data_IF_170644840904
#
_entry.id   IF_170644840904
#
_cell.length_a   1.000
_cell.length_b   1.000
_cell.length_c   1.000
_cell.angle_alpha   90.00
_cell.angle_beta   90.00
_cell.angle_gamma   90.00
#
_symmetry.space_group_name_H-M   'P 1'
#
loop_
_entity.id
_entity.type
_entity.pdbx_description
1 polymer ?
#
# COMPACT_ATOMS: atom_id res chain seq x y z
N UNK A 1 8.72 5.24 -30.71
CA UNK A 1 8.95 6.38 -31.22
C UNK A 1 9.99 6.62 -31.67
N UNK A 2 10.21 7.01 -33.04
CA UNK A 2 11.48 7.04 -33.66
C UNK A 2 11.66 8.69 -33.15
N UNK A 3 12.48 8.74 -32.52
CA UNK A 3 12.59 10.17 -31.95
C UNK A 3 14.21 11.00 -32.43
N UNK A 4 14.05 10.51 -33.59
CA UNK A 4 15.48 10.71 -34.56
C UNK A 4 15.15 12.28 -35.02
N UNK A 5 13.70 12.42 -35.13
CA UNK A 5 13.08 13.88 -35.49
C UNK A 5 12.95 14.90 -34.25
N UNK A 6 12.86 14.35 -33.13
CA UNK A 6 12.93 15.35 -32.24
C UNK A 6 14.30 16.37 -31.99
N UNK A 7 15.05 15.99 -33.00
CA UNK A 7 16.42 16.53 -32.67
C UNK A 7 16.99 17.62 -34.42
N UNK A 8 16.30 17.97 -34.66
CA UNK A 8 16.77 18.68 -36.07
C UNK A 8 17.76 20.15 -35.58
N UNK A 9 18.60 20.31 -35.74
CA UNK A 9 19.65 21.54 -35.29
C UNK A 9 18.91 22.95 -36.65
N UNK A 10 18.25 24.00 -35.72
CA UNK A 10 17.87 24.86 -36.61
C UNK A 10 18.97 25.43 -37.31
N UNK A 11 20.30 25.30 -36.98
CA UNK A 11 21.73 25.82 -37.98
C UNK A 11 22.05 25.06 -39.31
N UNK A 12 21.31 23.83 -39.64
CA UNK A 12 21.37 23.14 -40.80
C UNK A 12 22.75 22.39 -40.94
N UNK A 13 23.24 22.06 -39.54
CA UNK A 13 24.86 21.10 -39.61
C UNK A 13 23.70 19.46 -39.42
N UNK A 14 24.59 18.62 -40.35
CA UNK A 14 24.36 16.99 -40.20
C UNK A 14 24.73 16.62 -39.21
N UNK A 15 24.24 16.64 -38.34
CA UNK A 15 24.43 15.60 -36.88
C UNK A 15 23.82 14.47 -37.30
N UNK A 16 25.08 13.74 -37.29
CA UNK A 16 25.18 11.99 -37.67
C UNK A 16 24.31 11.50 -35.96
N UNK A 17 22.96 11.29 -35.41
CA UNK A 17 23.04 11.07 -34.06
C UNK A 17 23.20 9.18 -34.08
N UNK A 18 23.67 8.11 -33.77
CA UNK A 18 23.53 7.02 -34.06
C UNK A 18 22.24 6.45 -32.33
N UNK A 19 21.46 6.45 -33.07
CA UNK A 19 20.32 6.05 -32.00
C UNK A 19 20.62 4.71 -31.55
N UNK A 20 21.34 4.10 -30.83
CA UNK A 20 21.31 2.77 -30.80
C UNK A 20 20.27 2.03 -29.99
N UNK A 21 19.39 1.41 -30.60
CA UNK A 21 17.97 0.41 -30.23
C UNK A 21 18.52 -0.16 -29.01
N UNK A 22 18.43 0.21 -27.66
CA UNK A 22 18.97 -0.92 -26.65
C UNK A 22 18.18 -1.63 -26.55
N UNK A 23 18.42 -3.19 -26.84
CA UNK A 23 17.81 -4.36 -26.42
C UNK A 23 17.19 -4.51 -25.33
N UNK A 24 16.26 -3.89 -25.04
CA UNK A 24 15.30 -3.56 -23.39
C UNK A 24 14.91 -5.20 -23.12
N UNK A 25 15.07 -6.73 -24.11
CA UNK A 25 15.21 -7.78 -23.17
C UNK A 25 16.58 -7.94 -22.59
N UNK A 26 17.60 -8.26 -23.25
CA UNK A 26 19.04 -8.05 -22.44
C UNK A 26 19.14 -7.21 -21.23
N UNK A 27 18.88 -5.88 -21.51
CA UNK A 27 18.99 -4.67 -20.17
C UNK A 27 17.66 -5.36 -19.30
N UNK A 28 16.78 -6.03 -19.43
CA UNK A 28 16.08 -6.87 -18.24
C UNK A 28 16.63 -8.01 -18.00
N UNK A 29 17.02 -8.55 -18.79
CA UNK A 29 17.62 -9.69 -17.80
C UNK A 29 19.05 -10.07 -17.45
N UNK A 30 19.84 -8.39 -17.32
CA UNK A 30 21.19 -8.37 -16.75
C UNK A 30 20.83 -7.49 -15.48
N UNK A 31 19.65 -6.61 -15.20
CA UNK A 31 19.36 -6.57 -14.18
C UNK A 31 18.20 -7.43 -13.39
N UNK A 32 18.03 -8.26 -13.96
CA UNK A 32 17.59 -9.07 -12.91
C UNK A 32 18.61 -10.41 -12.61
N UNK A 33 19.68 -10.76 -13.43
CA UNK A 33 20.96 -11.09 -12.77
C UNK A 33 22.01 -10.86 -11.28
N UNK A 34 21.54 -9.06 -11.96
CA UNK A 34 22.45 -8.80 -10.71
C UNK A 34 21.24 -8.47 -9.49
N UNK A 35 20.05 -8.38 -9.57
CA UNK A 35 19.19 -8.91 -8.59
C UNK A 35 19.71 -9.75 -7.65
N UNK A 36 19.12 -10.71 -8.68
CA UNK A 36 19.24 -12.50 -7.89
C UNK A 36 20.46 -12.66 -7.41
N UNK A 37 21.95 -12.00 -7.60
CA UNK A 37 22.85 -12.17 -6.88
C UNK A 37 23.01 -11.61 -5.78
N UNK A 38 22.73 -10.28 -5.99
CA UNK A 38 22.47 -9.49 -4.03
C UNK A 38 21.54 -9.95 -3.49
N UNK A 39 20.35 -10.57 -3.74
CA UNK A 39 19.14 -11.36 -3.14
C UNK A 39 20.35 -12.61 -2.54
N UNK A 40 20.77 -13.27 -3.50
CA UNK A 40 21.97 -14.37 -2.50
C UNK A 40 22.36 -14.31 -1.99
N UNK A 41 23.15 -13.27 -2.02
CA UNK A 41 24.11 -12.43 -0.86
C UNK A 41 23.47 -12.31 0.65
N UNK A 42 22.51 -11.63 0.22
CA UNK A 42 21.97 -11.20 1.49
C UNK A 42 21.28 -12.17 2.44
N UNK A 43 20.42 -13.60 1.24
CA UNK A 43 19.71 -14.49 2.60
C UNK A 43 20.87 -15.23 2.60
N UNK A 44 22.12 -15.19 2.75
CA UNK A 44 23.27 -16.14 3.01
C UNK A 44 23.70 -15.19 4.46
N UNK A 45 24.06 -13.69 3.73
CA UNK A 45 24.28 -12.72 5.02
C UNK A 45 23.23 -12.89 6.17
N UNK A 46 21.54 -13.05 6.26
CA UNK A 46 21.17 -12.97 7.13
C UNK A 46 20.98 -14.52 8.06
N UNK A 47 21.10 -15.68 6.85
CA UNK A 47 21.08 -16.92 7.29
C UNK A 47 22.81 -16.97 8.38
N UNK A 48 23.53 -16.52 8.32
CA UNK A 48 24.91 -16.41 8.51
C UNK A 48 25.41 -15.40 10.07
N UNK A 49 24.77 -14.60 10.22
CA UNK A 49 24.17 -12.94 11.04
C UNK A 49 23.23 -13.34 12.11
N UNK A 50 21.87 -14.46 11.67
CA UNK A 50 21.19 -13.86 12.71
C UNK A 50 21.16 -15.54 13.66
N UNK A 51 21.15 -15.02 15.02
CA UNK A 51 21.28 -15.70 15.83
C UNK A 51 19.66 -15.78 16.40
N UNK A 52 18.79 -17.14 16.67
CA UNK A 52 17.78 -17.52 16.64
C UNK A 52 17.60 -16.99 18.39
N UNK A 53 17.16 -16.29 18.90
CA UNK A 53 16.88 -16.27 20.53
C UNK A 53 15.48 -16.76 21.51
N UNK A 54 15.14 -16.95 20.42
CA UNK A 54 13.88 -17.63 21.45
C UNK A 54 13.26 -18.98 20.73
N UNK A 55 13.58 -19.72 21.59
CA UNK A 55 13.44 -21.28 21.57
C UNK A 55 11.58 -21.50 21.89
N UNK A 56 11.19 -22.28 20.97
CA UNK A 56 9.63 -23.19 21.08
C UNK A 56 9.33 -24.06 22.34
N UNK A 57 8.44 -23.62 22.95
CA UNK A 57 8.38 -24.45 24.07
C UNK A 57 8.16 -25.73 24.25
N UNK A 58 8.91 -26.49 24.69
CA UNK A 58 8.97 -28.21 23.82
C UNK A 58 7.90 -28.83 24.06
N UNK A 59 6.65 -28.47 25.06
CA UNK A 59 5.30 -28.99 25.19
C UNK A 59 4.00 -28.85 24.25
N UNK A 60 4.22 -27.92 23.41
CA UNK A 60 3.25 -27.66 22.35
C UNK A 60 3.43 -28.21 21.26
N UNK A 61 2.20 -29.38 21.38
CA UNK A 61 1.47 -30.11 20.55
C UNK A 61 0.66 -28.90 19.74
N UNK A 62 1.41 -28.22 18.65
CA UNK A 62 0.55 -27.41 17.45
C UNK A 62 -0.59 -28.17 16.96
N UNK A 63 -1.33 -28.05 17.44
CA UNK A 63 -2.51 -28.10 16.41
C UNK A 63 -3.24 -26.97 15.87
N UNK A 64 -2.91 -27.05 14.29
CA UNK A 64 -3.16 -25.94 13.34
C UNK A 64 -4.35 -25.79 13.23
N UNK A 65 -5.54 -26.39 13.88
CA UNK A 65 -7.37 -25.70 13.70
C UNK A 65 -7.10 -25.43 14.92
N UNK A 66 -6.83 -24.90 15.78
CA UNK A 66 -6.96 -24.62 17.04
C UNK A 66 -6.60 -23.55 16.87
N UNK A 67 -5.40 -23.18 16.92
CA UNK A 67 -4.77 -21.64 16.08
C UNK A 67 -5.61 -20.75 15.03
N UNK A 68 -5.98 -21.45 14.21
CA UNK A 68 -6.61 -21.16 13.03
C UNK A 68 -8.25 -20.47 13.89
N UNK A 69 -8.62 -21.15 15.04
CA UNK A 69 -10.10 -20.55 15.19
C UNK A 69 -9.90 -19.32 16.09
N UNK A 70 -8.13 -19.97 16.83
CA UNK A 70 -8.05 -18.61 17.83
C UNK A 70 -7.85 -17.14 17.19
N UNK A 71 -7.36 -17.51 15.74
CA UNK A 71 -6.87 -16.02 14.95
C UNK A 71 -8.36 -15.74 14.77
N UNK A 72 -9.62 -16.12 13.98
CA UNK A 72 -10.84 -15.94 13.44
C UNK A 72 -11.69 -15.50 14.50
N UNK A 73 -10.97 -15.86 15.74
CA UNK A 73 -11.81 -15.60 17.46
C UNK A 73 -11.50 -14.09 17.84
N UNK A 74 -10.15 -13.64 17.10
CA UNK A 74 -9.37 -12.47 17.74
C UNK A 74 -10.17 -11.39 17.00
N UNK A 75 -10.78 -10.93 17.79
CA UNK A 75 -11.73 -9.41 17.11
C UNK A 75 -10.79 -8.61 16.42
N UNK A 76 -9.99 -7.83 17.56
CA UNK A 76 -8.77 -6.92 16.79
C UNK A 76 -8.03 -7.43 15.43
N UNK A 77 -7.81 -8.95 15.09
CA UNK A 77 -7.23 -9.40 14.11
C UNK A 77 -7.84 -9.21 13.06
N UNK A 78 -9.70 -9.63 13.14
CA UNK A 78 -10.37 -9.84 12.20
C UNK A 78 -10.70 -8.49 11.60
N UNK A 79 -10.88 -7.38 12.31
CA UNK A 79 -11.02 -6.04 12.26
C UNK A 79 -9.58 -5.01 11.31
N UNK A 80 -8.93 -5.31 11.76
CA UNK A 80 -7.26 -5.32 10.84
C UNK A 80 -7.27 -6.09 9.51
N UNK A 81 -8.12 -7.09 9.39
CA UNK A 81 -8.43 -8.00 7.89
C UNK A 81 -8.99 -7.00 7.24
N UNK A 82 -9.90 -6.54 7.68
CA UNK A 82 -11.11 -5.55 6.79
C UNK A 82 -9.89 -4.60 6.98
N UNK A 83 -9.78 -3.73 7.80
CA UNK A 83 -9.02 -1.91 7.11
C UNK A 83 -8.23 -2.99 6.46
N UNK A 84 -7.18 -3.67 6.12
CA UNK A 84 -6.00 -3.31 5.42
C UNK A 84 -6.71 -3.83 3.66
N UNK A 85 -7.46 -4.85 3.66
CA UNK A 85 -8.12 -5.31 1.99
C UNK A 85 -9.13 -4.05 1.76
N UNK A 86 -9.40 -3.13 2.45
CA UNK A 86 -10.32 -2.10 1.96
C UNK A 86 -9.12 -0.83 1.64
N UNK A 87 -8.26 -0.68 2.99
CA UNK A 87 -7.04 0.50 1.83
C UNK A 87 -6.22 -0.01 1.12
N UNK A 88 -6.01 -1.33 0.69
CA UNK A 88 -5.32 -2.23 -0.06
C UNK A 88 -6.12 -1.84 -1.45
N UNK A 89 -7.33 -2.10 -1.31
CA UNK A 89 -8.48 -1.71 -2.40
C UNK A 89 -8.75 -0.28 -2.98
N UNK A 90 -8.24 0.61 -2.17
CA UNK A 90 -7.68 2.05 -2.34
C UNK A 90 -6.59 1.90 -3.45
N UNK A 91 -5.79 2.00 -2.61
CA UNK A 91 -3.86 1.52 -3.51
C UNK A 91 -4.25 1.09 -4.75
N UNK A 92 -4.26 0.06 -4.50
CA UNK A 92 -4.53 -0.53 -6.07
C UNK A 92 -5.64 -0.18 -7.24
N UNK A 93 -6.94 0.30 -6.84
CA UNK A 93 -7.65 0.91 -7.70
C UNK A 93 -7.15 2.71 -8.17
N UNK A 94 -6.78 3.08 -7.26
CA UNK A 94 -5.72 4.55 -7.98
C UNK A 94 -4.88 4.30 -8.58
N UNK A 95 -3.80 3.63 -8.18
CA UNK A 95 -3.00 3.21 -8.63
C UNK A 95 -2.79 2.18 -10.40
N UNK A 96 -3.65 2.03 -10.15
CA UNK A 96 -4.22 1.00 -11.41
C UNK A 96 -4.97 1.94 -12.54
N UNK A 97 -5.58 3.05 -12.00
CA UNK A 97 -6.16 4.09 -12.77
C UNK A 97 -5.78 5.31 -13.17
N UNK A 98 -3.91 6.00 -12.62
CA UNK A 98 -3.63 6.69 -13.31
C UNK A 98 -2.87 6.82 -14.48
N UNK A 99 -2.87 6.05 -15.07
CA UNK A 99 -2.32 5.89 -16.74
C UNK A 99 -3.33 5.92 -17.70
N UNK A 100 -4.44 5.70 -17.39
CA UNK A 100 -5.92 5.67 -17.67
C UNK A 100 -6.49 7.19 -17.55
N UNK A 101 -6.20 7.92 -16.66
CA UNK A 101 -6.95 9.40 -16.21
C UNK A 101 -6.04 10.21 -16.69
N UNK A 102 -4.40 10.18 -16.91
CA UNK A 102 -3.78 10.85 -17.61
C UNK A 102 -3.73 10.56 -19.24
N UNK A 103 -3.72 9.63 -19.53
CA UNK A 103 -3.69 8.91 -21.54
C UNK A 103 -4.79 9.71 -22.09
N UNK A 104 -6.78 9.70 -21.36
CA UNK A 104 -8.12 9.28 -21.72
C UNK A 104 -8.15 10.54 -21.57
N UNK A 105 -7.78 11.36 -20.09
CA UNK A 105 -8.67 12.29 -19.11
C UNK A 105 -8.25 13.78 -19.19
N UNK A 106 -6.60 13.88 -19.18
CA UNK A 106 -6.06 15.12 -19.05
C UNK A 106 -5.06 14.82 -20.81
N UNK A 107 -5.24 14.09 -21.31
CA UNK A 107 -5.08 13.80 -22.53
C UNK A 107 -3.55 14.05 -23.07
N UNK A 108 -2.52 13.65 -21.66
CA UNK A 108 -1.09 13.74 -21.44
C UNK A 108 -0.58 12.65 -20.63
N UNK A 109 -0.19 11.60 -21.28
CA UNK A 109 0.46 10.17 -20.81
C UNK A 109 1.81 10.92 -20.16
N UNK A 110 2.73 11.98 -20.81
CA UNK A 110 4.10 11.66 -20.13
C UNK A 110 3.80 12.38 -18.23
N UNK A 111 2.63 12.96 -17.86
CA UNK A 111 2.51 13.70 -16.69
C UNK A 111 2.46 12.62 -15.41
N UNK A 112 1.85 11.39 -16.32
CA UNK A 112 1.50 10.12 -15.78
C UNK A 112 2.66 9.33 -14.79
N UNK A 113 3.73 9.83 -15.26
CA UNK A 113 5.09 9.27 -14.94
C UNK A 113 5.49 10.02 -14.04
N UNK A 114 5.71 11.83 -13.80
CA UNK A 114 5.70 12.59 -13.02
C UNK A 114 5.04 12.72 -11.55
N UNK A 115 3.47 12.32 -11.92
CA UNK A 115 2.42 12.34 -11.34
C UNK A 115 3.13 10.88 -10.05
N UNK A 116 3.45 10.09 -10.74
CA UNK A 116 3.53 8.74 -9.65
C UNK A 116 5.52 9.04 -9.03
N UNK A 117 6.21 9.69 -9.80
CA UNK A 117 7.60 9.99 -8.92
C UNK A 117 6.97 11.23 -7.96
N UNK A 118 5.96 12.29 -7.91
CA UNK A 118 5.50 13.06 -7.17
C UNK A 118 5.16 12.84 -5.66
N UNK A 119 4.21 11.83 -6.25
CA UNK A 119 3.67 10.90 -5.18
C UNK A 119 4.62 10.43 -4.24
N UNK A 120 5.43 10.04 -4.52
CA UNK A 120 6.54 8.83 -4.37
C UNK A 120 7.35 9.22 -3.53
N UNK A 121 7.69 10.86 -4.01
CA UNK A 121 8.68 11.95 -2.94
C UNK A 121 7.76 12.39 -2.02
N UNK A 122 6.58 12.46 -1.80
CA UNK A 122 5.69 12.81 -1.02
C UNK A 122 5.47 12.11 0.20
N UNK A 123 5.28 10.54 -0.52
CA UNK A 123 5.37 9.54 0.63
C UNK A 123 6.58 9.09 1.29
N UNK A 124 7.67 9.14 0.66
CA UNK A 124 9.22 9.59 1.39
C UNK A 124 9.23 10.31 2.73
N UNK A 125 8.75 11.39 2.35
CA UNK A 125 8.51 12.08 3.14
C UNK A 125 7.68 12.39 4.53
N UNK A 126 6.23 11.98 4.08
CA UNK A 126 5.88 11.48 5.32
C UNK A 126 5.39 10.26 6.29
N UNK A 127 6.58 9.03 5.32
CA UNK A 127 6.91 8.19 6.16
C UNK A 127 7.82 8.25 7.50
N UNK A 128 8.64 8.98 6.78
CA UNK A 128 9.91 9.72 7.58
C UNK A 128 9.06 10.61 9.25
N UNK A 129 7.76 10.97 9.32
CA UNK A 129 7.26 11.42 9.94
C UNK A 129 6.01 10.45 10.78
N UNK A 130 5.98 9.58 10.41
CA UNK A 130 5.37 8.53 10.89
C UNK A 130 5.24 8.09 12.33
N UNK A 131 6.29 7.82 13.13
CA UNK A 131 7.62 7.51 14.28
C UNK A 131 6.96 8.84 15.29
N UNK A 132 6.96 9.75 14.83
CA UNK A 132 6.46 11.38 15.57
C UNK A 132 5.32 11.49 15.90
N UNK A 133 4.66 11.17 14.73
CA UNK A 133 3.03 11.38 14.55
C UNK A 133 2.37 10.37 15.23
N UNK A 134 2.65 8.86 15.40
CA UNK A 134 2.24 7.58 16.01
C UNK A 134 2.44 7.59 17.57
N UNK A 135 3.64 8.34 17.82
CA UNK A 135 3.76 8.52 19.30
C UNK A 135 3.07 9.70 20.14
N UNK A 136 2.43 10.45 19.55
CA UNK A 136 1.92 11.63 19.44
C UNK A 136 0.44 11.75 19.51
N UNK A 137 0.00 11.21 18.96
CA UNK A 137 -1.64 10.63 18.16
C UNK A 137 -2.51 9.45 19.14
N UNK A 138 -1.23 8.78 18.90
CA UNK A 138 -1.63 6.93 18.77
C UNK A 138 -1.55 6.22 17.52
N UNK A 139 -1.43 4.86 17.73
CA UNK A 139 -1.44 4.13 16.42
C UNK A 139 -3.28 4.31 15.85
N UNK A 140 -4.20 3.87 16.41
CA UNK A 140 -5.33 3.60 15.82
C UNK A 140 -6.09 5.16 15.73
N UNK A 141 -5.20 6.14 16.43
CA UNK A 141 -6.25 7.58 16.09
C UNK A 141 -5.33 8.09 15.27
N UNK A 142 -4.34 8.01 14.36
CA UNK A 142 -3.43 8.28 13.75
C UNK A 142 -4.10 7.41 12.48
N UNK A 143 -4.11 6.52 12.30
CA UNK A 143 -4.95 5.93 10.93
C UNK A 143 -6.07 6.51 10.93
N UNK A 144 -7.10 6.52 11.93
CA UNK A 144 -8.37 7.14 11.51
C UNK A 144 -8.04 8.53 11.13
N UNK A 145 -7.45 9.40 11.09
CA UNK A 145 -7.08 10.95 11.12
C UNK A 145 -6.16 11.00 9.62
N UNK A 146 -5.58 10.30 9.09
CA UNK A 146 -4.94 10.03 7.76
C UNK A 146 -5.75 9.23 7.02
N UNK A 147 -6.30 8.80 7.17
CA UNK A 147 -7.59 7.73 6.06
C UNK A 147 -8.67 8.42 5.84
N UNK A 148 -9.21 9.12 7.11
CA UNK A 148 -10.30 10.45 6.83
C UNK A 148 -10.35 11.12 6.01
N UNK A 149 -8.47 11.86 6.11
CA UNK A 149 -7.96 12.84 5.29
C UNK A 149 -8.15 12.50 3.81
N UNK A 150 -7.39 11.43 3.74
CA UNK A 150 -6.93 10.57 2.54
C UNK A 150 -8.66 10.65 1.75
N UNK A 151 -9.58 10.26 2.32
CA UNK A 151 -10.53 10.14 1.20
C UNK A 151 -11.30 11.11 1.39
N UNK A 152 -11.59 12.48 1.84
CA UNK A 152 -11.73 13.49 2.10
C UNK A 152 -11.52 14.24 0.49
N UNK A 153 -9.61 14.35 0.57
CA UNK A 153 -8.92 15.21 -0.14
C UNK A 153 -9.42 14.42 -1.42
N UNK A 154 -9.10 13.07 -1.27
CA UNK A 154 -9.63 12.23 -2.89
C UNK A 154 -11.12 12.77 -3.43
N UNK A 155 -12.60 12.53 -2.66
CA UNK A 155 -13.29 13.30 -3.12
C UNK A 155 -13.37 14.28 -3.88
N UNK A 156 -12.50 15.07 -2.91
CA UNK A 156 -12.38 16.76 -3.87
C UNK A 156 -11.51 16.38 -5.11
N UNK A 157 -10.67 15.74 -5.04
CA UNK A 157 -9.82 15.52 -6.69
C UNK A 157 -11.06 15.34 -7.63
N UNK A 158 -11.80 14.67 -7.36
CA UNK A 158 -12.66 14.59 -8.88
C UNK A 158 -13.35 15.77 -9.19
N UNK A 159 -13.03 16.82 -8.56
CA UNK A 159 -14.39 18.54 -8.94
C UNK A 159 -12.88 18.99 -9.55
N UNK A 160 -11.73 18.70 -9.54
CA UNK A 160 -10.39 19.59 -9.95
C UNK A 160 -10.78 19.32 -11.83
N UNK A 161 -10.20 20.67 -12.24
CA UNK A 161 -10.80 20.52 -13.89
C UNK A 161 -9.53 19.95 -14.40
N UNK A 162 -9.50 19.52 -15.78
CA UNK A 162 -8.38 18.61 -16.88
C UNK A 162 -7.49 19.98 -17.05
N UNK A 163 -7.70 21.16 -17.00
CA UNK A 163 -7.15 21.98 -17.19
C UNK A 163 -6.19 22.48 -16.46
N UNK A 164 -6.38 22.31 -15.27
CA UNK A 164 -5.34 22.57 -13.68
C UNK A 164 -4.97 21.69 -13.23
N UNK A 165 -3.87 21.38 -14.64
CA UNK A 165 -2.52 19.91 -13.72
C UNK A 165 -2.01 20.33 -12.44
N UNK A 166 -1.78 21.55 -12.30
CA UNK A 166 -1.05 22.08 -10.98
C UNK A 166 -1.40 21.52 -10.38
N UNK A 167 -2.78 21.84 -10.13
CA UNK A 167 -3.96 21.43 -8.60
C UNK A 167 -4.21 19.98 -8.98
N UNK A 168 -4.20 19.22 -9.74
CA UNK A 168 -3.78 17.60 -9.73
C UNK A 168 -2.60 17.36 -8.88
N UNK A 169 -1.87 17.97 -9.43
CA UNK A 169 -0.51 17.38 -8.53
C UNK A 169 -0.26 17.89 -7.44
N UNK A 170 -0.96 18.94 -7.05
CA UNK A 170 -0.81 19.38 -5.38
C UNK A 170 -1.58 19.04 -4.46
N UNK A 171 -2.94 18.61 -5.37
CA UNK A 171 -4.22 18.01 -4.52
C UNK A 171 -3.13 16.04 -4.14
N UNK A 172 -2.81 15.88 -5.44
CA UNK A 172 -2.19 14.38 -5.35
C UNK A 172 -1.18 14.40 -4.69
N UNK A 173 -0.02 15.28 -4.41
CA UNK A 173 1.22 15.47 -3.21
C UNK A 173 0.64 15.10 -1.98
N UNK A 174 -0.52 16.37 -1.71
CA UNK A 174 -1.17 16.38 -0.43
C UNK A 174 -1.78 14.98 0.10
N UNK A 175 -2.58 14.22 -0.53
CA UNK A 175 -3.11 13.04 -0.76
C UNK A 175 -1.73 11.97 -0.40
N UNK A 176 -0.99 11.99 -1.23
CA UNK A 176 0.16 11.03 -0.87
C UNK A 176 0.64 11.06 0.63
N UNK A 177 0.82 12.43 1.07
CA UNK A 177 1.34 12.60 2.24
C UNK A 177 0.60 12.03 3.25
N UNK A 178 -0.37 12.81 2.93
CA UNK A 178 -1.24 12.15 4.37
C UNK A 178 -1.43 10.75 4.37
N UNK A 179 -1.55 9.58 3.42
CA UNK A 179 -1.35 8.10 3.44
C UNK A 179 -0.35 7.69 3.53
N UNK A 180 1.05 8.53 3.72
CA UNK A 180 2.45 7.79 3.97
C UNK A 180 2.34 7.17 5.00
N UNK A 181 1.67 7.50 6.58
CA UNK A 181 1.92 6.69 7.70
C UNK A 181 1.22 5.06 7.53
N UNK A 182 0.36 5.41 6.48
CA UNK A 182 -0.96 3.76 6.80
C UNK A 182 -0.05 2.57 6.54
N UNK A 183 0.97 2.25 6.03
CA UNK A 183 1.86 1.35 5.63
C UNK A 183 2.55 0.89 7.04
N UNK A 184 2.84 1.41 7.65
CA UNK A 184 4.07 0.88 8.88
C UNK A 184 3.24 1.14 9.89
N UNK A 185 1.87 1.71 9.80
CA UNK A 185 0.87 1.57 11.02
C UNK A 185 -0.10 0.35 10.85
N UNK A 186 -0.10 -0.12 9.69
CA UNK A 186 -0.87 -1.46 9.77
C UNK A 186 0.20 -2.28 10.38
N UNK A 187 1.51 -2.46 9.83
CA UNK A 187 2.49 -3.45 10.59
C UNK A 187 2.31 -3.19 12.14
N UNK A 188 2.69 -2.23 12.48
CA UNK A 188 2.68 -2.07 13.94
C UNK A 188 1.49 -2.42 14.43
N UNK A 189 0.25 -2.28 14.47
CA UNK A 189 -1.10 -2.95 15.37
C UNK A 189 -1.23 -4.37 14.49
N UNK A 190 -0.76 -4.74 13.41
CA UNK A 190 -0.12 -6.51 13.13
C UNK A 190 0.63 -7.28 14.49
N UNK A 191 1.44 -6.21 14.81
CA UNK A 191 2.26 -6.97 16.05
C UNK A 191 1.39 -6.37 17.22
N UNK A 192 0.53 -6.30 17.66
CA UNK A 192 0.04 -5.99 18.77
C UNK A 192 -1.24 -6.58 18.81
N UNK A 193 -1.40 -6.99 17.77
CA UNK A 193 -2.61 -8.28 17.67
C UNK A 193 -1.65 -9.79 18.08
N UNK A 194 -0.18 -9.80 17.74
CA UNK A 194 0.17 -10.64 17.89
C UNK A 194 0.40 -10.77 19.77
N UNK A 195 0.34 -9.86 20.05
CA UNK A 195 0.79 -9.55 21.55
C UNK A 195 -0.11 -9.82 22.66
N UNK A 196 -1.41 -9.25 21.94
CA UNK A 196 -2.79 -9.45 22.15
C UNK A 196 -3.39 -11.00 22.12
N UNK A 197 -3.01 -11.79 21.50
CA UNK A 197 -3.06 -12.80 20.90
C UNK A 197 -2.43 -13.95 22.27
N UNK A 198 -1.31 -13.36 22.30
CA UNK A 198 -0.16 -14.17 23.33
C UNK A 198 -0.63 -13.79 25.11
N UNK A 199 -1.49 -12.68 25.03
CA UNK A 199 -2.22 -12.39 26.34
C UNK A 199 -3.76 -13.12 26.46
N UNK A 200 -4.47 -13.18 25.75
CA UNK A 200 -5.85 -13.82 25.49
C UNK A 200 -6.07 -15.54 25.99
N UNK A 201 -4.72 -15.64 24.40
CA UNK A 201 -5.09 -17.57 24.10
C UNK A 201 -4.11 -18.47 24.73
N UNK A 202 -2.71 -17.28 26.02
CA UNK A 202 -1.62 -17.82 26.64
C UNK A 202 -0.58 -18.37 25.33
N UNK A 203 -0.85 -18.35 23.97
CA UNK A 203 0.15 -18.66 22.75
C UNK A 203 0.37 -17.52 21.84
N UNK A 204 1.65 -17.04 21.62
CA UNK A 204 1.99 -16.08 20.57
C UNK A 204 2.16 -17.20 19.18
N UNK A 205 1.19 -16.60 18.30
CA UNK A 205 0.72 -16.94 17.31
C UNK A 205 1.82 -16.09 16.17
N UNK A 206 2.72 -15.63 16.42
CA UNK A 206 3.61 -14.52 15.88
C UNK A 206 3.14 -15.04 13.96
N UNK A 207 3.86 -16.60 13.64
CA UNK A 207 3.98 -16.88 12.34
C UNK A 207 2.75 -17.23 11.81
N UNK A 208 1.54 -17.46 12.22
CA UNK A 208 0.44 -17.80 12.00
C UNK A 208 -0.71 -16.28 11.44
N UNK A 209 -0.37 -15.17 12.62
CA UNK A 209 -0.92 -14.22 12.06
C UNK A 209 -0.28 -13.02 11.25
N UNK A 210 1.87 -13.50 10.93
CA UNK A 210 2.09 -12.65 9.86
C UNK A 210 1.51 -13.16 8.52
N UNK A 211 1.46 -14.67 8.65
CA UNK A 211 1.25 -14.97 7.39
C UNK A 211 -0.28 -14.83 7.10
N UNK A 212 -1.21 -14.50 7.85
CA UNK A 212 -2.37 -14.54 7.74
C UNK A 212 -2.99 -13.01 7.01
N UNK A 213 -1.79 -11.71 8.02
CA UNK A 213 -1.75 -10.61 7.37
C UNK A 213 -1.61 -10.57 5.97
N UNK A 214 -0.14 -11.20 5.83
CA UNK A 214 0.16 -11.24 4.22
C UNK A 214 -0.64 -11.82 3.38
N UNK A 215 -1.30 -12.58 3.90
CA UNK A 215 -2.61 -13.42 2.85
C UNK A 215 -3.75 -11.79 2.87
N UNK A 216 -3.72 -11.49 3.77
CA UNK A 216 -4.55 -10.37 3.66
C UNK A 216 -4.55 -9.50 2.42
N UNK A 217 -3.63 -8.91 2.41
CA UNK A 217 -2.79 -7.96 1.92
C UNK A 217 -3.40 -8.45 0.82
N UNK A 218 -2.45 -9.50 0.03
CA UNK A 218 -2.58 -10.34 -0.98
C UNK A 218 -3.93 -10.08 -1.83
N UNK A 219 -4.75 -10.64 -0.75
CA UNK A 219 -6.34 -10.80 -1.04
C UNK A 219 -6.89 -9.55 -1.54
N UNK A 220 -6.84 -8.44 -0.47
CA UNK A 220 -7.37 -7.33 -0.43
C UNK A 220 -6.52 -6.65 -2.11
N UNK A 221 -5.22 -7.07 -2.39
CA UNK A 221 -4.63 -6.54 -3.85
C UNK A 221 -5.33 -7.48 -5.13
N UNK A 222 -5.91 -8.35 -5.01
CA UNK A 222 -6.84 -9.03 -5.85
C UNK A 222 -7.80 -8.73 -5.86
N UNK A 223 -8.62 -8.22 -4.86
CA UNK A 223 -9.81 -8.10 -4.97
C UNK A 223 -10.06 -6.37 -5.74
N UNK A 224 -9.02 -5.85 -5.20
CA UNK A 224 -8.90 -3.70 -5.87
C UNK A 224 -8.54 -4.45 -7.51
N UNK A 225 -7.55 -5.22 -7.64
CA UNK A 225 -7.62 -5.28 -8.96
C UNK A 225 -8.49 -6.04 -10.29
N UNK A 226 -8.44 -6.56 -9.26
CA UNK A 226 -10.02 -7.55 -10.00
C UNK A 226 -11.12 -6.48 -10.52
N UNK A 227 -11.65 -5.57 -8.97
CA UNK A 227 -12.77 -4.50 -9.38
C UNK A 227 -12.49 -3.44 -9.95
N UNK A 228 -11.09 -2.92 -10.59
CA UNK A 228 -10.59 -2.12 -10.96
C UNK A 228 -10.88 -2.72 -12.38
N UNK A 229 -10.62 -3.54 -12.82
CA UNK A 229 -10.72 -4.41 -14.21
C UNK A 229 -12.11 -4.34 -14.52
N UNK A 230 -13.03 -4.94 -13.58
CA UNK A 230 -14.38 -5.32 -14.17
C UNK A 230 -14.87 -3.67 -13.74
N UNK A 231 -14.74 -2.54 -13.31
CA UNK A 231 -15.04 -1.06 -13.21
C UNK A 231 -14.82 -0.33 -14.62
N UNK A 232 -13.55 -0.87 -15.81
CA UNK A 232 -13.30 -0.48 -16.80
C UNK A 232 -14.38 -0.94 -18.07
N UNK A 233 -14.86 -2.36 -17.83
CA UNK A 233 -15.22 -3.02 -18.33
C UNK A 233 -16.80 -2.56 -18.73
N UNK A 234 -17.44 -2.07 -17.85
CA UNK A 234 -18.95 -1.99 -17.26
C UNK A 234 -19.10 -0.69 -17.39
N UNK A 235 -17.86 0.40 -18.02
CA UNK A 235 -17.83 1.72 -18.21
C UNK A 235 -17.86 1.57 -19.84
N UNK A 236 -17.31 0.34 -20.37
CA UNK A 236 -17.30 0.51 -22.16
C UNK A 236 -15.79 1.01 -22.46
N UNK A 237 -14.92 0.81 -21.49
CA UNK A 237 -13.77 0.95 -21.67
C UNK A 237 -13.06 0.47 -23.29
N UNK A 238 -12.71 0.99 -23.50
CA UNK A 238 -11.69 0.61 -24.94
C UNK A 238 -10.51 1.19 -25.63
N UNK A 239 -9.49 0.12 -25.03
CA UNK A 239 -8.13 0.82 -25.59
C UNK A 239 -7.44 1.05 -26.64
N UNK A 240 -6.95 2.73 -26.78
CA UNK A 240 -6.17 3.10 -27.78
C UNK A 240 -7.22 3.63 -28.58
N UNK A 241 -8.62 4.29 -28.06
CA UNK A 241 -9.53 4.66 -29.10
C UNK A 241 -9.91 5.67 -28.17
N UNK A 242 -10.66 7.29 -28.75
CA UNK A 242 -11.00 7.90 -28.65
C UNK A 242 -12.74 7.19 -26.86
N UNK A 243 -12.36 8.22 -26.11
CA UNK A 243 -13.46 7.51 -24.88
C UNK A 243 -14.69 8.27 -25.15
N UNK A 244 -15.85 7.56 -24.74
CA UNK A 244 -17.08 8.43 -24.81
C UNK A 244 -17.26 9.06 -23.06
N UNK A 245 -18.24 10.25 -23.19
CA UNK A 245 -18.08 10.55 -22.27
C UNK A 245 -18.66 9.69 -20.94
N UNK A 246 -18.97 8.64 -21.21
CA UNK A 246 -19.64 7.79 -19.78
C UNK A 246 -18.18 7.44 -19.33
N UNK A 247 -17.64 6.82 -20.38
CA UNK A 247 -15.97 5.88 -20.07
C UNK A 247 -15.24 7.30 -19.44
N UNK A 248 -15.21 8.71 -19.82
CA UNK A 248 -14.08 9.36 -18.71
C UNK A 248 -15.07 9.40 -17.63
N UNK A 249 -16.22 9.52 -17.43
CA UNK A 249 -16.66 9.84 -16.22
C UNK A 249 -16.74 8.44 -15.31
N UNK A 250 -16.32 7.48 -15.74
CA UNK A 250 -16.02 6.07 -15.25
C UNK A 250 -14.19 6.26 -14.42
N UNK A 251 -13.35 6.54 -15.38
CA UNK A 251 -12.20 6.91 -14.97
C UNK A 251 -12.01 7.74 -13.91
N UNK A 252 -12.76 8.79 -14.28
CA UNK A 252 -12.95 9.96 -13.20
C UNK A 252 -13.10 9.33 -11.24
N UNK A 253 -14.23 8.57 -11.72
CA UNK A 253 -15.09 7.73 -10.35
C UNK A 253 -14.07 7.22 -9.88
N UNK A 254 -12.87 6.24 -11.14
CA UNK A 254 -11.98 5.23 -10.32
C UNK A 254 -10.49 5.96 -9.63
N UNK A 255 -10.46 7.54 -10.18
CA UNK A 255 -9.39 8.06 -9.61
C UNK A 255 -9.71 8.82 -8.32
N UNK A 256 -11.38 8.69 -7.95
CA UNK A 256 -11.71 9.42 -6.58
C UNK A 256 -12.67 9.18 -5.94
N UNK A 257 -14.16 9.14 -5.90
CA UNK A 257 -15.17 8.58 -5.32
C UNK A 257 -15.00 7.37 -5.14
N UNK A 258 -14.67 6.40 -5.93
CA UNK A 258 -14.73 4.75 -5.65
C UNK A 258 -13.81 4.34 -4.92
N UNK A 259 -11.97 4.82 -4.84
CA UNK A 259 -11.36 4.56 -3.90
C UNK A 259 -11.72 5.35 -2.80
N UNK A 260 -12.38 6.32 -2.40
CA UNK A 260 -12.56 6.90 -1.57
C UNK A 260 -13.86 6.28 -0.51
N UNK A 261 -14.45 4.99 -1.25
CA UNK A 261 -15.58 4.40 -0.50
C UNK A 261 -15.29 3.00 0.50
N UNK A 262 -14.19 2.97 -0.45
CA UNK A 262 -12.70 2.00 -0.17
C UNK A 262 -12.19 2.36 1.33
N UNK A 263 -11.67 3.54 1.33
CA UNK A 263 -11.49 4.34 2.72
C UNK A 263 -12.59 4.48 3.42
N UNK A 264 -13.70 4.81 3.41
CA UNK A 264 -14.48 5.10 4.33
C UNK A 264 -15.22 3.61 5.08
N UNK A 265 -14.84 2.85 4.38
CA UNK A 265 -15.00 1.38 4.70
C UNK A 265 -14.11 0.62 5.51
N UNK A 266 -12.58 1.71 5.37
CA UNK A 266 -11.93 1.16 6.68
C UNK A 266 -12.05 2.10 7.51
N UNK A 267 -11.99 3.35 7.14
CA UNK A 267 -12.22 4.25 8.46
C UNK A 267 -13.22 3.85 9.42
N UNK A 268 -14.29 2.92 9.37
CA UNK A 268 -15.58 2.89 9.61
C UNK A 268 -14.96 1.82 10.27
N UNK A 269 -14.36 0.29 10.20
CA UNK A 269 -13.76 -0.61 10.46
C UNK A 269 -12.99 -0.08 11.44
N UNK A 270 -12.25 0.75 10.86
CA UNK A 270 -11.31 1.02 12.60
C UNK A 270 -11.76 1.92 13.88
N UNK A 271 -13.16 2.59 13.64
CA UNK A 271 -13.58 2.90 14.78
C UNK A 271 -13.95 1.50 15.87
N UNK A 272 -14.00 0.77 15.31
CA UNK A 272 -14.44 -0.97 16.16
C UNK A 272 -13.47 -1.57 16.36
N UNK A 273 -11.78 -0.90 15.88
CA UNK A 273 -10.97 -1.15 16.60
C UNK A 273 -10.38 -1.41 18.20
N UNK A 274 -10.46 -1.83 18.57
CA UNK A 274 -10.02 -2.03 19.86
C UNK A 274 -8.59 -1.53 20.74
N UNK A 275 -7.62 -1.82 20.33
CA UNK A 275 -6.50 -1.99 20.55
C UNK A 275 -5.95 -0.68 20.33
N UNK A 276 -6.04 0.29 21.04
CA UNK A 276 -5.59 1.59 21.08
C UNK A 276 -3.77 1.24 22.21
N UNK A 277 -3.15 2.71 22.67
CA UNK A 277 -1.84 2.66 22.62
C UNK A 277 -1.87 2.42 24.38
N UNK A 278 -3.03 2.56 24.90
CA UNK A 278 -3.50 2.36 26.61
C UNK A 278 -3.52 1.08 26.84
N UNK A 279 -4.66 0.40 25.77
CA UNK A 279 -4.94 -1.00 26.00
C UNK A 279 -3.75 -2.01 25.69
N UNK A 280 -2.73 -1.63 24.67
CA UNK A 280 -1.59 -2.38 24.41
C UNK A 280 -0.80 -2.39 25.91
N UNK A 281 -0.54 -0.86 26.43
CA UNK A 281 0.62 -0.54 27.66
C UNK A 281 0.24 -1.57 28.58
N UNK A 282 -1.67 -1.89 28.62
CA UNK A 282 -1.78 -2.43 30.10
C UNK A 282 -1.93 -4.02 29.24
N UNK A 283 -1.43 -4.51 28.53
CA UNK A 283 -1.34 -6.04 27.57
C UNK A 283 -0.15 -6.48 27.98
N UNK A 284 0.97 -5.13 27.77
CA UNK A 284 2.39 -5.59 27.61
C UNK A 284 3.13 -5.57 29.10
N UNK A 285 2.13 -4.92 30.32
CA UNK A 285 2.96 -5.02 31.78
C UNK A 285 2.51 -6.16 32.03
N UNK A 286 1.05 -6.70 31.64
CA UNK A 286 0.39 -7.95 32.05
C UNK A 286 1.04 -9.09 31.51
N UNK A 287 1.61 -9.06 30.65
CA UNK A 287 2.27 -10.32 29.66
C UNK A 287 4.10 -10.30 30.38
N UNK A 288 4.40 -8.75 31.03
CA UNK A 288 5.97 -8.62 31.66
C UNK A 288 5.95 -9.47 33.23
N UNK A 289 4.80 -9.41 34.04
CA UNK A 289 4.63 -9.84 35.01
C UNK A 289 4.06 -11.42 35.07
N UNK A 290 3.61 -12.12 34.11
CA UNK A 290 3.63 -13.23 33.48
C UNK A 290 5.27 -14.01 33.19
N UNK A 291 5.81 -13.27 32.53
CA UNK A 291 7.35 -13.69 32.22
C UNK A 291 8.01 -13.71 33.46
N UNK A 292 7.69 -12.97 34.49
CA UNK A 292 8.54 -12.59 35.52
C UNK A 292 7.87 -14.02 36.63
N UNK A 293 6.89 -14.04 36.86
CA UNK A 293 6.29 -15.41 37.25
C UNK A 293 6.71 -16.86 37.04
N UNK A 294 7.49 -16.67 35.83
CA UNK A 294 7.40 -18.11 34.63
C UNK A 294 9.10 -18.19 35.06
N UNK A 295 9.79 -17.29 35.18
CA UNK A 295 11.43 -17.21 35.22
C UNK A 295 12.05 -17.70 36.70
#
# INVERSE_FOLDING_TARGET
>A
MDISKAFVDPEGADLTYSVRKVDVAKGFQYTLVIYGVLACILFYLTFALTKERVQPSKDQQASLKKDLRNLVRNRPWMILLVMSIFTLGYVIIRMGTILYYFKYYIENELLAALFMVSGTVAVIIGVALTDVLSKRLGKKRLYLIVMGLASVFTMVFYHIPKDQIFLVFAVHIVISFVMAPQAPLLWAMYADTVDYSEWKYGRRATGLIFSAATFSQKFGMALGGGLAGWLLANFNFQPNVAQSPETLIGIRLMMSYIPAATTVIAVVAAFFYELDDKTMQKIENELAERREKRA
#
